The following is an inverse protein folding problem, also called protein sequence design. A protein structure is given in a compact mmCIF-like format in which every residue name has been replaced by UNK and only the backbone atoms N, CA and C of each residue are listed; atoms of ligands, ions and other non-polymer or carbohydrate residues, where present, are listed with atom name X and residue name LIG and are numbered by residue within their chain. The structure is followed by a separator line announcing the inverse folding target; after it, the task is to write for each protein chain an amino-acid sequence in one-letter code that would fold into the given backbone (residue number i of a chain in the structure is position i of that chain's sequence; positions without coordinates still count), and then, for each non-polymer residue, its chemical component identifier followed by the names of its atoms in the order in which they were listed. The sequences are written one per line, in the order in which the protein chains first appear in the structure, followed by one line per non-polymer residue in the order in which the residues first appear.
data_IF_014093150738
#
_entry.id   IF_014093150738
#
_cell.length_a   1.000
_cell.length_b   1.000
_cell.length_c   1.000
_cell.angle_alpha   90.00
_cell.angle_beta   90.00
_cell.angle_gamma   90.00
#
_symmetry.space_group_name_H-M   'P 1'
#
loop_
_entity.id
_entity.type
_entity.pdbx_description
1 polymer ?
#
# COMPACT_ATOMS: atom_id res chain seq x y z
N UNK A 1 -20.90 1.65 -36.44
CA UNK A 1 -21.81 0.84 -35.27
C UNK A 1 -21.46 1.39 -33.83
N UNK A 2 -22.24 1.90 -33.37
CA UNK A 2 -21.87 2.70 -32.16
C UNK A 2 -22.73 1.62 -30.70
N UNK A 3 -21.93 0.77 -30.06
CA UNK A 3 -22.35 -0.08 -29.21
C UNK A 3 -22.20 0.71 -27.76
N UNK A 4 -23.33 0.48 -26.84
CA UNK A 4 -23.53 1.77 -26.12
C UNK A 4 -22.55 0.66 -24.97
N UNK A 5 -21.58 1.40 -23.85
CA UNK A 5 -20.80 0.73 -23.20
C UNK A 5 -21.88 -0.33 -21.97
N UNK A 6 -23.01 0.36 -21.91
CA UNK A 6 -23.72 -1.74 -21.45
C UNK A 6 -23.92 -2.66 -22.23
N UNK A 7 -24.48 -2.50 -23.75
CA UNK A 7 -24.45 -3.45 -24.41
C UNK A 7 -22.85 -4.12 -24.66
N UNK A 8 -21.54 -3.47 -24.48
CA UNK A 8 -20.28 -3.89 -24.21
C UNK A 8 -20.15 -5.05 -22.92
N UNK A 9 -20.14 -4.28 -22.07
CA UNK A 9 -20.70 -5.10 -20.64
C UNK A 9 -21.14 -6.03 -20.13
N UNK A 10 -22.71 -6.39 -21.36
CA UNK A 10 -23.29 -7.51 -21.03
C UNK A 10 -22.83 -8.62 -22.05
N UNK A 11 -22.10 -8.55 -23.20
CA UNK A 11 -21.92 -8.89 -24.26
C UNK A 11 -20.39 -9.51 -23.82
N UNK A 12 -19.58 -9.01 -22.88
CA UNK A 12 -18.14 -9.62 -22.43
C UNK A 12 -18.36 -9.44 -21.04
N UNK A 13 -19.19 -10.20 -20.46
CA UNK A 13 -19.56 -10.51 -18.39
C UNK A 13 -17.74 -10.72 -17.83
N UNK A 14 -16.92 -11.64 -18.35
CA UNK A 14 -15.36 -11.82 -18.33
C UNK A 14 -14.80 -10.68 -18.70
N UNK A 15 -15.02 -9.41 -19.23
CA UNK A 15 -14.06 -7.97 -19.58
C UNK A 15 -13.40 -7.73 -18.14
N UNK A 16 -13.47 -7.97 -17.14
CA UNK A 16 -13.02 -7.85 -15.73
C UNK A 16 -12.69 -9.11 -15.21
N UNK A 17 -12.68 -10.29 -15.69
CA UNK A 17 -12.26 -11.38 -15.07
C UNK A 17 -11.07 -11.04 -14.60
N UNK A 18 -10.27 -11.10 -13.41
CA UNK A 18 -9.07 -11.00 -12.96
C UNK A 18 -8.75 -9.08 -12.79
N UNK A 19 -9.46 -8.39 -13.33
CA UNK A 19 -9.37 -6.75 -13.60
C UNK A 19 -8.27 -6.70 -12.00
N UNK A 20 -8.87 -6.91 -11.08
CA UNK A 20 -8.09 -6.50 -9.89
C UNK A 20 -7.15 -7.53 -9.47
N UNK A 21 -6.65 -8.44 -9.90
CA UNK A 21 -5.84 -8.99 -9.71
C UNK A 21 -4.94 -8.31 -10.72
N UNK A 22 -4.95 -7.60 -11.70
CA UNK A 22 -4.20 -7.24 -13.14
C UNK A 22 -3.92 -5.16 -12.12
N UNK A 23 -4.63 -4.87 -11.85
CA UNK A 23 -4.83 -3.66 -11.72
C UNK A 23 -3.70 -3.67 -10.67
N UNK A 24 -3.89 -4.56 -9.42
CA UNK A 24 -2.46 -4.66 -8.03
C UNK A 24 -1.30 -4.92 -8.72
N UNK A 25 -0.98 -6.03 -9.50
CA UNK A 25 0.07 -6.10 -10.11
C UNK A 25 1.13 -5.24 -10.49
N UNK A 26 -0.19 -4.04 -11.64
CA UNK A 26 0.28 -3.16 -12.35
C UNK A 26 0.49 -2.45 -11.23
N UNK A 27 0.36 -1.87 -10.49
CA UNK A 27 0.51 -0.68 -9.51
C UNK A 27 1.93 -0.99 -8.50
N UNK A 28 1.67 -2.58 -8.13
CA UNK A 28 3.09 -3.21 -7.49
C UNK A 28 4.15 -3.55 -8.70
N UNK A 29 4.17 -3.82 -9.61
CA UNK A 29 5.64 -3.78 -10.45
C UNK A 29 5.65 -2.04 -10.82
N UNK A 30 4.90 -0.77 -11.21
CA UNK A 30 5.01 0.52 -11.00
C UNK A 30 5.65 0.59 -9.72
N UNK A 31 5.81 0.44 -8.45
CA UNK A 31 5.88 0.91 -6.99
C UNK A 31 7.27 0.15 -7.04
N UNK A 32 7.60 -1.26 -7.36
CA UNK A 32 9.18 -1.67 -7.82
C UNK A 32 9.69 -1.20 -8.82
N UNK A 33 9.43 -0.12 -9.71
CA UNK A 33 10.07 0.37 -10.64
C UNK A 33 11.13 0.69 -10.03
N UNK A 34 12.51 1.08 -10.80
CA UNK A 34 13.69 1.81 -10.48
C UNK A 34 13.54 3.51 -10.25
N UNK A 35 12.93 3.94 -11.22
CA UNK A 35 12.26 5.14 -11.05
C UNK A 35 11.08 5.53 -9.77
N UNK A 36 10.58 4.86 -9.49
CA UNK A 36 9.51 5.02 -8.13
C UNK A 36 10.59 4.62 -6.99
N UNK A 37 11.53 3.77 -6.81
CA UNK A 37 12.74 3.33 -6.34
C UNK A 37 13.72 4.93 -5.53
N UNK A 38 13.93 5.34 -7.24
CA UNK A 38 15.10 6.61 -6.95
C UNK A 38 14.06 7.59 -6.14
N UNK A 39 13.26 7.55 -6.49
CA UNK A 39 12.07 8.67 -5.61
C UNK A 39 12.06 9.13 -3.98
N UNK A 40 12.17 8.02 -3.31
CA UNK A 40 12.96 7.29 -1.84
C UNK A 40 13.80 7.75 -1.73
N UNK A 41 14.68 8.48 -2.03
CA UNK A 41 16.01 9.48 -1.59
C UNK A 41 15.70 10.73 -1.56
N UNK A 42 14.23 11.02 -2.31
CA UNK A 42 13.89 12.63 -1.98
C UNK A 42 13.44 12.63 -0.45
N UNK A 43 13.84 13.85 0.56
CA UNK A 43 13.59 14.05 1.96
C UNK A 43 11.56 14.11 1.90
N UNK A 44 11.44 15.24 0.69
CA UNK A 44 9.91 15.25 0.36
C UNK A 44 9.76 15.24 -1.29
N UNK A 45 9.49 13.85 -1.64
CA UNK A 45 8.77 14.07 -2.85
C UNK A 45 7.65 14.70 -3.15
N UNK A 46 7.88 16.07 -4.12
CA UNK A 46 6.03 16.61 -4.53
C UNK A 46 5.68 16.07 -5.31
N UNK A 47 4.36 14.96 -4.92
CA UNK A 47 3.65 14.60 -5.47
C UNK A 47 2.98 15.19 -6.23
N UNK A 48 2.76 16.53 -6.72
CA UNK A 48 1.51 17.01 -7.49
C UNK A 48 2.15 16.66 -8.86
N UNK A 49 1.38 15.85 -9.64
CA UNK A 49 1.61 15.93 -11.17
C UNK A 49 1.92 14.08 -10.99
N UNK A 50 1.92 13.42 -10.54
CA UNK A 50 1.77 12.08 -10.09
C UNK A 50 0.46 11.24 -9.95
N UNK A 51 -0.46 11.02 -10.68
CA UNK A 51 -1.67 11.07 -10.27
C UNK A 51 -1.93 9.57 -9.89
N UNK A 52 -0.72 8.54 -11.21
CA UNK A 52 -0.65 7.07 -10.83
C UNK A 52 -0.11 6.64 -9.55
N UNK A 53 1.36 7.48 -9.59
CA UNK A 53 2.09 6.97 -7.79
C UNK A 53 1.15 7.09 -6.85
N UNK A 54 0.58 8.58 -6.64
CA UNK A 54 -1.05 8.69 -5.61
C UNK A 54 -2.12 7.59 -5.79
N UNK A 55 -2.72 6.49 -6.95
CA UNK A 55 -3.51 5.61 -6.74
C UNK A 55 -2.55 4.25 -6.96
N UNK A 56 -1.33 4.07 -7.08
CA UNK A 56 -0.54 3.11 -6.95
C UNK A 56 -0.62 2.59 -5.55
N UNK A 57 -0.56 3.40 -4.21
CA UNK A 57 -0.85 2.92 -2.87
C UNK A 57 -2.03 2.29 -2.69
N UNK A 58 -3.36 2.57 -3.49
CA UNK A 58 -4.27 1.89 -3.50
C UNK A 58 -4.12 0.42 -3.96
N UNK A 59 -3.43 -0.09 -4.30
CA UNK A 59 -2.97 -1.62 -4.64
C UNK A 59 -3.65 -2.73 -3.53
N UNK A 60 -3.83 -2.27 -1.81
CA UNK A 60 -3.63 -3.27 -1.95
C UNK A 60 -5.63 -3.51 -1.42
N UNK A 61 -6.22 -2.41 -2.02
CA UNK A 61 -8.21 -2.52 -2.03
C UNK A 61 -8.21 -3.48 -3.39
N UNK A 62 -7.38 -3.53 -4.18
CA UNK A 62 -7.63 -4.65 -5.50
C UNK A 62 -6.81 -5.93 -5.10
N UNK A 63 -6.08 -6.11 -4.65
CA UNK A 63 -5.63 -7.71 -4.11
C UNK A 63 -6.21 -7.79 -2.96
N UNK A 64 -7.03 -7.40 -2.37
CA UNK A 64 -8.02 -7.73 -1.17
C UNK A 64 -9.15 -8.39 -2.08
N UNK A 65 -9.53 -7.90 -3.26
CA UNK A 65 -10.96 -8.84 -3.58
C UNK A 65 -10.64 -9.94 -4.36
N UNK A 66 -8.79 -9.93 -5.24
CA UNK A 66 -8.60 -10.87 -5.71
C UNK A 66 -6.83 -10.83 -5.88
N UNK A 67 -6.12 -11.69 -5.07
CA UNK A 67 -5.00 -11.62 -4.99
C UNK A 67 -4.15 -12.88 -5.65
N UNK A 68 -3.27 -12.39 -6.39
CA UNK A 68 -2.49 -13.55 -7.60
C UNK A 68 -1.48 -13.45 -6.89
N UNK A 69 -0.24 -14.46 -7.38
CA UNK A 69 0.39 -15.05 -7.13
C UNK A 69 1.39 -13.91 -7.51
N UNK A 70 1.68 -13.47 -8.68
CA UNK A 70 2.42 -12.32 -9.45
C UNK A 70 2.24 -11.04 -8.10
N UNK A 71 1.17 -10.45 -7.89
CA UNK A 71 0.85 -9.10 -6.85
C UNK A 71 1.67 -9.82 -5.15
N UNK A 72 1.64 -11.37 -5.06
CA UNK A 72 1.88 -11.91 -3.62
C UNK A 72 4.27 -11.06 -4.31
N UNK A 73 4.42 -11.41 -4.93
CA UNK A 73 5.83 -12.04 -4.84
C UNK A 73 6.16 -10.32 -5.34
N UNK A 74 5.48 -9.67 -5.88
CA UNK A 74 5.93 -8.35 -6.50
C UNK A 74 6.05 -7.50 -4.64
N UNK A 75 4.88 -7.45 -3.97
CA UNK A 75 4.49 -7.13 -2.47
C UNK A 75 5.73 -7.42 -1.96
N UNK A 76 6.19 -8.73 -1.88
CA UNK A 76 7.65 -9.28 -0.96
C UNK A 76 8.78 -9.24 -1.81
N UNK A 77 9.02 -8.33 -3.13
CA UNK A 77 10.75 -8.45 -3.78
C UNK A 77 11.78 -8.30 -3.32
N UNK A 78 10.84 -7.22 -2.09
CA UNK A 78 12.60 -6.60 -1.17
C UNK A 78 12.12 -5.76 -0.34
N UNK A 79 12.44 -6.00 0.70
CA UNK A 79 12.05 -5.89 2.58
C UNK A 79 13.43 -4.16 2.49
N UNK A 80 13.89 -5.21 1.90
CA UNK A 80 15.24 -3.78 2.21
C UNK A 80 15.58 -2.67 2.74
N UNK A 81 14.55 -1.84 1.72
CA UNK A 81 14.36 -0.86 1.23
C UNK A 81 12.92 -0.21 1.63
N UNK A 82 11.99 -0.73 2.21
CA UNK A 82 10.21 0.05 2.43
C UNK A 82 10.46 0.55 3.25
N UNK A 83 11.52 0.54 4.87
CA UNK A 83 11.46 1.95 5.56
C UNK A 83 11.82 2.95 5.06
N UNK A 84 12.44 3.48 3.82
CA UNK A 84 12.44 4.49 3.33
C UNK A 84 11.53 4.95 1.83
N UNK A 85 10.85 3.67 1.44
CA UNK A 85 10.47 3.50 0.20
C UNK A 85 9.19 5.03 0.11
N UNK A 86 8.63 5.03 -1.40
CA UNK A 86 8.19 6.11 -0.96
C UNK A 86 6.62 5.60 -0.70
N UNK A 87 6.22 4.12 -1.02
CA UNK A 87 4.46 3.83 -0.52
C UNK A 87 4.63 4.12 1.06
N UNK A 88 5.63 3.86 1.58
CA UNK A 88 5.52 3.94 3.42
C UNK A 88 5.60 5.52 3.73
N UNK A 89 6.26 6.71 3.04
CA UNK A 89 6.47 7.56 3.30
C UNK A 89 5.17 8.76 2.99
N UNK A 90 4.40 8.62 1.79
CA UNK A 90 3.35 9.31 0.82
C UNK A 90 2.07 8.99 2.13
N UNK A 91 1.40 7.66 2.46
CA UNK A 91 0.08 7.82 3.65
C UNK A 91 0.26 8.36 4.78
N UNK A 92 1.22 8.19 5.09
CA UNK A 92 1.87 8.52 6.62
C UNK A 92 1.85 9.78 6.95
N UNK A 93 2.21 10.44 5.92
CA UNK A 93 2.32 12.13 5.48
C UNK A 93 0.51 12.62 5.49
N UNK A 94 0.05 12.30 4.97
CA UNK A 94 -1.06 12.75 4.80
C UNK A 94 -2.26 12.35 5.73
N UNK A 95 -2.11 11.57 6.53
CA UNK A 95 -3.10 11.12 8.05
C UNK A 95 -2.42 11.21 9.40
N UNK A 96 -0.93 12.22 9.30
CA UNK A 96 0.05 12.70 10.48
C UNK A 96 0.31 13.93 10.31
N UNK A 97 -0.20 15.23 9.62
CA UNK A 97 0.45 16.57 9.75
C UNK A 97 1.56 16.76 10.87
N UNK A 98 1.18 16.04 11.97
CA UNK A 98 1.38 16.84 13.40
C UNK A 98 3.36 16.13 13.42
N UNK A 99 3.38 14.95 12.66
CA UNK A 99 4.95 14.82 12.94
C UNK A 99 5.61 15.15 11.67
N UNK A 100 4.86 16.01 10.82
CA UNK A 100 5.84 16.51 10.13
C UNK A 100 6.50 18.23 10.43
N UNK A 101 6.10 18.27 11.73
CA UNK A 101 6.73 19.57 12.32
C UNK A 101 8.20 19.08 13.20
N UNK A 102 8.39 18.04 13.46
CA UNK A 102 9.66 17.74 14.03
C UNK A 102 10.70 16.72 13.14
N UNK A 103 11.70 17.67 12.68
CA UNK A 103 12.40 17.99 11.64
C UNK A 103 13.05 15.79 11.35
N UNK A 104 12.37 15.43 10.76
CA UNK A 104 12.60 14.13 10.49
C UNK A 104 13.83 13.88 9.34
N UNK A 105 14.67 14.14 10.06
CA UNK A 105 16.19 13.50 10.30
C UNK A 105 16.75 12.19 9.99
N UNK A 106 15.73 11.46 11.40
CA UNK A 106 15.43 10.54 11.60
C UNK A 106 14.94 9.45 11.14
N UNK A 107 16.05 7.84 10.03
CA UNK A 107 15.11 7.06 9.33
C UNK A 107 13.88 6.54 10.60
N UNK A 108 12.69 6.98 9.49
CA UNK A 108 11.48 6.85 9.59
C UNK A 108 11.47 5.22 10.79
N UNK A 109 10.91 5.15 12.28
CA UNK A 109 10.53 3.99 12.90
C UNK A 109 8.82 3.22 12.20
N UNK A 110 8.69 3.77 11.23
CA UNK A 110 7.36 3.43 9.96
C UNK A 110 8.09 2.35 9.60
N UNK A 111 8.33 0.82 9.43
CA UNK A 111 8.30 0.04 8.31
C UNK A 111 7.56 -0.48 7.75
N UNK A 112 8.05 -1.40 6.77
CA UNK A 112 6.78 -1.76 5.67
C UNK A 112 5.81 -2.79 6.26
N UNK A 113 5.93 -3.00 7.62
CA UNK A 113 4.83 -4.17 8.28
C UNK A 113 4.26 -2.91 8.51
N UNK A 114 4.11 -1.80 9.14
CA UNK A 114 2.96 -0.68 9.25
C UNK A 114 2.40 -0.77 8.39
N UNK A 115 2.87 -0.16 7.45
CA UNK A 115 1.80 0.19 6.01
C UNK A 115 1.33 -1.07 5.78
N UNK A 116 2.10 -2.43 5.67
CA UNK A 116 1.12 -3.17 5.13
C UNK A 116 -0.40 -3.89 6.18
N UNK A 117 0.00 -3.33 7.60
CA UNK A 117 -0.68 -3.73 8.62
C UNK A 117 -1.83 -2.77 8.50
N UNK A 118 -1.91 -1.68 7.98
CA UNK A 118 -2.81 -0.75 7.85
C UNK A 118 -3.72 -0.72 6.33
N UNK A 119 -2.69 -0.66 5.49
CA UNK A 119 -3.00 0.06 4.17
C UNK A 119 -4.18 -1.64 3.59
N UNK A 120 -3.20 -2.44 3.77
CA UNK A 120 -3.50 -4.30 2.97
C UNK A 120 -4.27 -4.99 3.78
N UNK A 121 -3.73 -4.82 4.98
CA UNK A 121 -5.12 -6.47 5.92
C UNK A 121 -4.95 -7.45 4.94
N UNK A 122 -4.41 -7.98 3.84
CA UNK A 122 -3.95 -9.15 3.42
C UNK A 122 -2.76 -9.92 4.40
N UNK A 123 -3.41 -11.06 4.56
CA UNK A 123 -3.05 -11.97 5.96
C UNK A 123 -1.19 -12.41 5.40
N UNK A 124 -1.78 -12.89 4.51
CA UNK A 124 -0.61 -13.78 3.39
C UNK A 124 0.33 -13.02 2.97
N UNK A 125 0.14 -11.69 2.66
CA UNK A 125 1.19 -10.92 2.59
C UNK A 125 1.62 -10.16 4.10
N UNK A 126 1.13 -9.81 5.06
CA UNK A 126 1.88 -9.61 6.35
C UNK A 126 2.67 -10.94 6.54
N UNK A 127 1.86 -11.84 7.10
CA UNK A 127 2.32 -13.07 7.33
C UNK A 127 3.53 -13.63 6.38
N UNK A 128 3.65 -13.58 5.14
CA UNK A 128 4.86 -13.28 4.00
C UNK A 128 6.04 -12.36 5.19
N UNK A 129 5.57 -11.07 5.10
CA UNK A 129 6.76 -10.21 5.42
C UNK A 129 6.93 -10.36 6.96
N UNK A 130 6.56 -10.82 8.30
CA UNK A 130 7.32 -11.34 9.17
C UNK A 130 7.85 -12.30 9.47
N UNK A 131 7.51 -13.28 8.10
CA UNK A 131 9.28 -14.38 8.28
C UNK A 131 10.21 -14.07 7.67
N UNK A 132 10.07 -12.95 6.81
CA UNK A 132 11.35 -12.07 6.32
C UNK A 132 12.31 -11.81 7.85
N UNK A 133 13.58 -12.45 7.25
CA UNK A 133 14.31 -12.34 8.48
C UNK A 133 14.75 -11.00 8.47
N UNK A 134 14.92 -10.54 9.80
CA UNK A 134 15.06 -9.29 10.26
C UNK A 134 14.02 -8.39 10.69
N UNK A 135 13.04 -9.25 10.25
CA UNK A 135 11.32 -8.34 10.54
C UNK A 135 11.39 -8.43 12.27
N UNK A 136 10.98 -6.88 12.88
CA UNK A 136 10.90 -6.87 14.33
C UNK A 136 9.12 -6.61 13.99
N UNK A 137 8.34 -7.42 13.83
CA UNK A 137 6.85 -7.36 14.19
C UNK A 137 6.46 -6.34 15.47
N UNK A 138 7.16 -6.55 16.51
CA UNK A 138 7.45 -5.23 18.06
C UNK A 138 7.58 -4.19 17.44
N UNK A 139 8.42 -3.66 16.65
CA UNK A 139 9.05 -2.09 16.10
C UNK A 139 7.92 -1.36 15.93
N UNK A 140 7.99 -0.59 17.04
CA UNK A 140 7.32 0.48 17.18
C UNK A 140 7.54 2.04 16.51
N UNK A 141 6.55 2.50 15.91
CA UNK A 141 6.84 3.88 15.14
C UNK A 141 6.42 5.09 16.11
N UNK A 142 6.72 6.08 15.28
CA UNK A 142 7.25 7.21 15.97
C UNK A 142 6.22 8.15 17.35
N UNK A 143 4.85 7.09 17.13
CA UNK A 143 3.67 7.30 17.90
C UNK A 143 3.28 6.39 19.16
N UNK A 144 4.72 5.19 19.02
CA UNK A 144 4.89 4.09 20.33
C UNK A 144 3.59 3.28 19.39
N UNK A 145 3.35 2.99 18.14
CA UNK A 145 2.69 2.47 18.31
C UNK A 145 3.12 1.06 17.05
N UNK A 146 2.60 -0.08 17.61
CA UNK A 146 3.36 -1.19 16.63
C UNK A 146 2.00 -1.47 15.52
N UNK A 147 2.33 -2.60 14.60
CA UNK A 147 1.83 -2.79 13.78
C UNK A 147 0.31 -3.17 13.89
N UNK A 148 0.61 -4.00 14.65
CA UNK A 148 -1.00 -4.45 15.23
C UNK A 148 -1.76 -3.62 15.95
N UNK A 149 -1.28 -2.66 16.56
CA UNK A 149 -1.85 -1.36 16.77
C UNK A 149 -2.74 -0.86 15.59
N UNK A 150 -2.02 -0.07 14.22
CA UNK A 150 -2.38 0.07 13.06
C UNK A 150 -3.49 -0.93 12.68
N UNK A 151 -3.28 -2.24 12.30
CA UNK A 151 -4.02 -2.89 11.57
C UNK A 151 -5.47 -2.92 12.73
N UNK A 152 -5.75 -2.85 13.86
CA UNK A 152 -6.99 -2.46 14.83
C UNK A 152 -7.36 -1.46 14.39
N UNK A 153 -6.83 -0.09 14.18
CA UNK A 153 -7.60 1.76 14.51
C UNK A 153 -8.48 1.46 13.56
N UNK A 154 -7.72 0.90 11.83
CA UNK A 154 -8.61 0.83 11.24
C UNK A 154 -10.01 -0.24 11.22
N UNK A 155 -9.47 -1.14 11.72
CA UNK A 155 -10.97 -1.36 12.13
C UNK A 155 -12.02 -1.09 12.96
N UNK A 156 -11.69 -0.22 13.90
CA UNK A 156 -12.35 0.70 14.48
C UNK A 156 -13.36 1.41 13.59
N UNK A 157 -12.77 2.68 13.03
CA UNK A 157 -13.30 3.47 12.03
C UNK A 157 -14.01 2.60 10.80
N UNK A 158 -13.65 1.25 10.19
CA UNK A 158 -14.72 0.88 9.34
C UNK A 158 -16.08 0.13 10.31
N UNK A 159 -16.03 0.09 11.60
CA UNK A 159 -17.50 -0.28 12.36
C UNK A 159 -18.17 0.98 12.50
N UNK A 160 -18.02 1.94 12.48
CA UNK A 160 -18.20 3.47 12.56
C UNK A 160 -19.41 3.60 12.02
N UNK A 161 -18.11 3.67 10.53
CA UNK A 161 -19.01 3.71 9.04
C UNK A 161 -20.09 2.83 8.94
N UNK A 162 -20.09 1.68 9.35
CA UNK A 162 -21.14 0.64 9.36
C UNK A 162 -22.62 1.17 9.85
N UNK A 163 -22.57 1.86 10.72
CA UNK A 163 -23.62 2.28 12.00
C UNK A 163 -24.38 3.88 11.04
N UNK A 164 -24.11 3.93 9.94
CA UNK A 164 -23.92 5.36 9.45
C UNK A 164 -25.17 5.05 8.12
#
# INVERSE_FOLDING_TARGET
MRFTLQECLWAHPDLFDGAHSTIAETCLSYLNSRQVKALSTSPSPNLKGTPFLEYSLYWGTHAKRDLSDCAKLFALEPFDNYTNHISTKIPFKAEKPYCNAVGFDKPSFFSGLHCASYYFRIVEIVAGLAEVEDCDITQRDCSDNAPLVWAATRCHELRDQKNQ
#
